data_IF_878122238189
#
_entry.id   IF_878122238189
#
_cell.length_a   1.000
_cell.length_b   1.000
_cell.length_c   1.000
_cell.angle_alpha   90.00
_cell.angle_beta   90.00
_cell.angle_gamma   90.00
#
_symmetry.space_group_name_H-M   'P 1'
#
loop_
_entity.id
_entity.type
_entity.pdbx_description
1 polymer ?
#
# COMPACT_ATOMS: atom_id res chain seq x y z
N UNK A 1 -7.51 21.09 -9.89
CA UNK A 1 -6.46 21.80 -10.46
C UNK A 1 -5.84 21.11 -11.20
N UNK A 2 -5.66 21.53 -12.55
CA UNK A 2 -4.80 21.36 -13.57
C UNK A 2 -3.48 21.02 -13.13
N UNK A 3 -3.00 19.61 -13.08
CA UNK A 3 -1.29 19.01 -13.38
C UNK A 3 -0.49 19.88 -13.76
N UNK A 4 0.33 20.29 -12.99
CA UNK A 4 1.99 21.04 -13.42
C UNK A 4 2.89 19.99 -13.65
N UNK A 5 3.89 20.29 -14.63
CA UNK A 5 4.81 19.42 -14.89
C UNK A 5 6.17 20.39 -15.05
N UNK A 6 7.11 19.70 -14.90
CA UNK A 6 8.64 20.74 -14.89
C UNK A 6 9.52 19.23 -15.38
N UNK A 7 10.94 20.12 -15.88
CA UNK A 7 11.98 18.93 -16.72
C UNK A 7 12.42 19.22 -16.13
N UNK A 8 13.40 18.24 -15.17
CA UNK A 8 14.59 18.54 -14.13
C UNK A 8 15.95 18.40 -14.38
N UNK A 9 15.93 17.38 -16.18
CA UNK A 9 17.29 17.42 -16.54
C UNK A 9 18.08 19.06 -16.67
N UNK A 10 17.22 20.08 -17.12
CA UNK A 10 17.86 21.38 -17.47
C UNK A 10 18.58 21.99 -16.11
N UNK A 11 17.54 21.84 -14.91
CA UNK A 11 17.57 22.12 -14.10
C UNK A 11 19.38 21.41 -13.66
N UNK A 12 19.29 20.20 -13.09
CA UNK A 12 21.03 19.73 -13.08
C UNK A 12 22.09 20.23 -13.78
N UNK A 13 21.84 20.48 -15.13
CA UNK A 13 22.72 21.01 -16.14
C UNK A 13 23.40 22.14 -15.66
N UNK A 14 22.55 23.33 -15.34
CA UNK A 14 22.37 24.58 -15.04
C UNK A 14 23.41 24.64 -13.58
N UNK A 15 22.84 23.74 -12.54
CA UNK A 15 23.55 23.76 -10.85
C UNK A 15 24.97 22.94 -10.94
N UNK A 16 25.03 21.61 -11.85
CA UNK A 16 26.23 20.81 -12.18
C UNK A 16 27.33 21.21 -12.55
N UNK A 17 28.56 21.33 -12.11
CA UNK A 17 29.79 21.74 -13.30
C UNK A 17 29.72 20.97 -14.76
N UNK A 18 30.43 22.16 -15.57
CA UNK A 18 30.62 21.61 -16.36
C UNK A 18 31.04 20.27 -17.15
N UNK A 19 30.07 19.65 -18.04
CA UNK A 19 30.84 18.58 -18.52
C UNK A 19 30.01 16.95 -17.83
N UNK A 20 29.09 18.06 -16.58
CA UNK A 20 29.02 16.41 -15.84
C UNK A 20 27.59 15.89 -16.56
N UNK A 21 27.76 14.55 -15.87
CA UNK A 21 26.58 13.47 -16.19
C UNK A 21 25.80 13.66 -15.23
N UNK A 22 24.67 14.50 -15.95
CA UNK A 22 23.41 14.20 -15.07
C UNK A 22 22.25 13.67 -15.31
N UNK A 23 23.04 12.37 -15.46
CA UNK A 23 22.14 11.06 -15.43
C UNK A 23 21.50 10.85 -13.93
N UNK A 24 20.19 9.97 -13.34
CA UNK A 24 19.67 10.15 -12.77
C UNK A 24 20.49 9.15 -11.32
N UNK A 25 20.95 8.11 -11.93
CA UNK A 25 22.03 7.28 -11.08
C UNK A 25 23.09 7.97 -10.61
N UNK A 26 23.35 8.52 -11.85
CA UNK A 26 24.93 9.35 -11.16
C UNK A 26 24.69 10.84 -10.38
N UNK A 27 23.87 11.58 -10.65
CA UNK A 27 23.15 12.39 -9.79
C UNK A 27 23.32 11.58 -8.13
N UNK A 28 22.56 10.52 -8.24
CA UNK A 28 22.42 10.04 -7.03
C UNK A 28 23.15 9.72 -6.14
N UNK A 29 24.29 8.92 -6.95
CA UNK A 29 25.50 8.55 -6.27
C UNK A 29 26.39 10.12 -5.56
N UNK A 30 26.45 10.64 -7.01
CA UNK A 30 27.46 12.25 -6.12
C UNK A 30 26.68 12.95 -5.34
N UNK A 31 25.46 13.13 -4.81
CA UNK A 31 24.73 14.21 -4.10
C UNK A 31 24.53 13.53 -3.08
N UNK A 32 23.65 12.26 -2.83
CA UNK A 32 23.61 11.39 -2.29
C UNK A 32 24.86 10.22 -1.72
N UNK A 33 25.77 10.30 -1.89
CA UNK A 33 27.01 9.46 -1.67
C UNK A 33 26.71 7.67 -2.22
N UNK A 34 25.76 7.41 -2.74
CA UNK A 34 25.88 5.60 -3.10
C UNK A 34 24.68 5.75 -4.10
N UNK A 35 24.51 4.64 -4.78
CA UNK A 35 23.99 3.93 -6.32
C UNK A 35 22.84 3.63 -5.48
N UNK A 36 21.11 3.73 -6.13
CA UNK A 36 20.44 3.12 -5.63
C UNK A 36 20.08 1.12 -6.59
N UNK A 37 19.63 0.71 -5.14
CA UNK A 37 19.96 -1.00 -5.29
C UNK A 37 19.06 -0.95 -6.82
N UNK A 38 17.54 -0.84 -6.53
CA UNK A 38 16.68 -1.49 -7.64
C UNK A 38 16.82 0.26 -8.59
N UNK A 39 17.21 0.65 -8.94
CA UNK A 39 17.59 1.37 -9.91
C UNK A 39 16.63 0.92 -11.31
N UNK A 40 16.21 1.73 -12.05
CA UNK A 40 15.24 1.66 -13.18
C UNK A 40 13.64 0.81 -13.16
N UNK A 41 13.51 0.74 -11.13
CA UNK A 41 12.27 0.62 -11.10
C UNK A 41 11.80 1.91 -11.15
N UNK A 42 9.95 1.99 -11.43
CA UNK A 42 9.19 3.53 -11.61
C UNK A 42 9.40 4.43 -10.16
N UNK A 43 9.27 3.74 -9.00
CA UNK A 43 9.27 4.16 -7.77
C UNK A 43 10.50 4.09 -7.28
N UNK A 44 11.44 3.52 -7.33
CA UNK A 44 12.98 3.95 -6.78
C UNK A 44 13.32 5.38 -7.23
N UNK A 45 13.46 5.36 -9.02
CA UNK A 45 13.56 6.56 -9.76
C UNK A 45 12.59 8.17 -9.30
N UNK A 46 11.99 7.57 -8.77
CA UNK A 46 11.12 8.74 -8.40
C UNK A 46 11.14 9.37 -7.00
N UNK A 47 11.56 8.32 -6.30
CA UNK A 47 12.26 8.69 -4.81
C UNK A 47 13.83 9.09 -5.03
N UNK A 48 14.42 8.17 -5.96
CA UNK A 48 15.86 8.61 -6.10
C UNK A 48 15.98 10.84 -6.74
N UNK A 49 14.92 10.80 -8.03
CA UNK A 49 14.85 12.43 -8.39
C UNK A 49 14.21 13.46 -7.12
N UNK A 50 13.82 12.46 -5.66
CA UNK A 50 12.98 13.31 -4.65
C UNK A 50 14.03 13.80 -4.14
N UNK A 51 15.11 12.57 -3.71
CA UNK A 51 16.15 12.76 -2.83
C UNK A 51 17.37 13.71 -3.74
N UNK A 52 17.55 13.83 -4.65
CA UNK A 52 18.45 14.39 -5.78
C UNK A 52 18.26 16.03 -5.58
N UNK A 53 16.73 15.93 -5.82
CA UNK A 53 15.84 17.53 -6.18
C UNK A 53 16.20 18.10 -4.67
N UNK A 54 16.22 17.37 -3.10
CA UNK A 54 16.37 17.99 -1.78
C UNK A 54 17.57 18.40 -1.55
N UNK A 55 18.80 17.59 -2.19
CA UNK A 55 20.17 17.81 -2.31
C UNK A 55 20.65 19.60 -3.06
N UNK A 56 19.16 19.78 -3.77
CA UNK A 56 19.97 21.62 -4.28
C UNK A 56 18.17 22.39 -3.93
N UNK A 57 17.95 22.05 -3.01
CA UNK A 57 17.26 23.38 -2.21
C UNK A 57 17.72 24.27 -1.82
N UNK A 58 17.51 25.58 -2.16
CA UNK A 58 16.15 26.12 -2.52
C UNK A 58 16.00 26.57 -4.05
N UNK A 59 17.05 26.27 -5.13
CA UNK A 59 16.96 26.22 -6.05
C UNK A 59 16.28 25.51 -7.36
N UNK A 60 15.81 24.24 -7.01
CA UNK A 60 15.04 23.27 -7.18
C UNK A 60 13.82 24.09 -6.89
N UNK A 61 13.40 24.62 -6.36
CA UNK A 61 11.57 25.32 -6.16
C UNK A 61 12.07 26.39 -6.59
N UNK A 62 13.01 27.67 -6.83
CA UNK A 62 12.67 28.60 -7.83
C UNK A 62 12.63 27.80 -8.87
N UNK A 63 13.48 27.19 -9.53
CA UNK A 63 13.31 26.53 -10.91
C UNK A 63 12.35 25.89 -11.08
N UNK A 64 11.07 25.18 -10.33
CA UNK A 64 9.88 24.74 -10.21
C UNK A 64 8.79 26.10 -10.39
N UNK A 65 9.16 26.95 -10.11
CA UNK A 65 7.86 28.34 -9.85
C UNK A 65 8.39 28.53 -11.25
N UNK A 66 9.32 28.89 -11.92
CA UNK A 66 9.73 29.48 -13.19
C UNK A 66 9.41 28.79 -14.47
N UNK A 67 9.58 27.49 -14.36
CA UNK A 67 10.03 26.46 -15.61
C UNK A 67 8.17 25.66 -15.58
N UNK A 68 7.60 25.52 -14.80
CA UNK A 68 6.40 24.49 -14.75
C UNK A 68 5.16 25.10 -15.45
N UNK A 69 5.02 24.32 -16.15
CA UNK A 69 3.98 24.57 -17.26
C UNK A 69 2.43 23.51 -17.17
N UNK A 70 1.52 23.99 -17.41
CA UNK A 70 0.04 22.94 -17.50
C UNK A 70 0.96 21.37 -18.10
N UNK A 71 0.28 20.39 -17.57
CA UNK A 71 0.60 19.34 -18.44
C UNK A 71 -0.15 18.93 -19.64
N UNK A 72 -1.27 19.47 -19.78
CA UNK A 72 -1.72 19.18 -20.99
C UNK A 72 -0.83 20.14 -22.34
N UNK A 73 0.02 21.14 -21.64
CA UNK A 73 1.09 21.31 -23.01
C UNK A 73 2.22 20.84 -23.45
N UNK A 74 2.18 19.46 -22.77
CA UNK A 74 3.08 18.68 -23.24
C UNK A 74 2.46 17.62 -24.28
N UNK A 75 3.84 18.09 -25.58
CA UNK A 75 3.27 17.33 -26.69
C UNK A 75 3.21 15.71 -26.44
N UNK A 76 2.34 15.00 -26.55
CA UNK A 76 2.36 13.36 -26.12
C UNK A 76 3.72 12.93 -27.12
N UNK A 77 4.08 11.68 -26.49
CA UNK A 77 5.69 11.52 -27.03
C UNK A 77 4.70 10.13 -28.40
N UNK A 78 3.82 9.66 -28.85
CA UNK A 78 3.54 9.12 -29.36
C UNK A 78 1.68 9.61 -29.95
N UNK A 79 1.30 9.94 -31.30
CA UNK A 79 0.31 10.10 -31.41
C UNK A 79 -0.40 8.46 -32.11
N UNK A 80 -1.46 7.91 -31.44
CA UNK A 80 -2.14 6.90 -31.73
C UNK A 80 -2.50 6.92 -33.15
N UNK A 81 -1.98 6.00 -34.08
CA UNK A 81 -2.80 5.67 -35.19
C UNK A 81 -3.42 4.65 -35.21
N UNK A 82 -4.42 5.12 -34.80
CA UNK A 82 -6.25 4.16 -34.58
C UNK A 82 -5.70 3.06 -33.35
N UNK A 83 -6.35 3.70 -32.58
CA UNK A 83 -5.67 2.41 -31.05
C UNK A 83 -7.10 1.29 -31.94
N UNK A 84 -6.82 -0.32 -31.82
CA UNK A 84 -7.19 -1.57 -32.01
C UNK A 84 -8.19 -1.47 -30.33
N UNK A 85 -9.56 -1.31 -30.30
CA UNK A 85 -10.04 -1.69 -29.13
C UNK A 85 -9.47 -3.09 -28.36
N UNK A 86 -8.31 -2.67 -27.45
CA UNK A 86 -7.76 -3.36 -26.23
C UNK A 86 -9.31 -4.43 -25.98
N UNK A 87 -9.16 -5.57 -25.91
CA UNK A 87 -10.20 -6.35 -25.15
C UNK A 87 -10.72 -6.03 -23.80
N UNK A 88 -11.76 -6.36 -23.43
CA UNK A 88 -12.31 -5.57 -22.17
C UNK A 88 -11.39 -6.46 -21.13
N UNK A 89 -10.71 -5.77 -19.77
CA UNK A 89 -10.06 -6.56 -18.98
C UNK A 89 -11.24 -7.31 -18.51
N UNK A 90 -10.58 -8.36 -17.71
CA UNK A 90 -9.44 -9.46 -17.55
C UNK A 90 -9.58 -9.78 -19.51
N UNK A 91 -8.32 -9.42 -20.09
CA UNK A 91 -8.56 -9.70 -21.36
C UNK A 91 -8.26 -11.07 -21.40
N UNK A 92 -9.18 -11.91 -22.42
CA UNK A 92 -9.64 -13.26 -22.42
C UNK A 92 -8.82 -14.21 -22.47
N UNK A 93 -8.05 -14.91 -21.57
CA UNK A 93 -7.21 -15.77 -21.29
C UNK A 93 -8.14 -16.82 -21.38
N UNK A 94 -7.91 -17.27 -22.32
CA UNK A 94 -8.85 -18.93 -22.42
C UNK A 94 -7.95 -19.73 -21.34
N UNK A 95 -8.73 -19.80 -20.09
CA UNK A 95 -8.27 -20.66 -19.23
C UNK A 95 -9.14 -21.70 -18.66
N UNK A 96 -9.13 -23.10 -19.21
CA UNK A 96 -9.61 -23.74 -19.17
C UNK A 96 -10.48 -23.96 -17.33
N UNK A 97 -11.89 -23.77 -17.12
CA UNK A 97 -11.95 -23.95 -15.77
C UNK A 97 -11.50 -24.89 -14.88
N UNK A 98 -10.54 -24.23 -13.87
CA UNK A 98 -10.44 -24.68 -12.51
C UNK A 98 -11.26 -23.85 -11.68
N UNK A 99 -11.67 -23.89 -10.71
CA UNK A 99 -12.83 -23.02 -10.29
C UNK A 99 -11.80 -22.19 -9.17
N UNK A 100 -10.51 -21.64 -9.87
CA UNK A 100 -9.87 -20.74 -8.69
C UNK A 100 -10.73 -19.96 -7.60
N UNK A 101 -10.52 -19.84 -6.27
CA UNK A 101 -10.81 -19.24 -5.48
C UNK A 101 -10.58 -17.77 -5.46
N UNK A 102 -9.47 -17.60 -6.06
CA UNK A 102 -8.79 -16.27 -6.67
C UNK A 102 -7.54 -16.20 -7.11
N UNK A 103 -7.63 -15.00 -7.83
CA UNK A 103 -6.82 -14.68 -8.48
C UNK A 103 -5.59 -13.70 -8.31
N UNK A 104 -5.79 -12.56 -7.26
CA UNK A 104 -4.68 -11.74 -7.37
C UNK A 104 -4.98 -11.71 -5.56
N UNK A 105 -3.70 -11.79 -4.83
CA UNK A 105 -2.95 -11.45 -3.38
C UNK A 105 -3.02 -9.78 -2.88
N UNK A 106 -3.49 -9.53 -2.15
CA UNK A 106 -3.55 -7.70 -2.20
C UNK A 106 -3.12 -7.89 -0.12
N UNK A 107 -2.13 -7.69 0.02
CA UNK A 107 -1.43 -7.44 1.12
C UNK A 107 -2.48 -5.81 1.57
N UNK A 108 -2.84 -6.01 2.67
CA UNK A 108 -3.52 -4.71 3.51
C UNK A 108 -2.68 -4.13 4.78
N UNK A 109 -2.05 -3.18 4.66
CA UNK A 109 -2.17 -2.33 6.34
C UNK A 109 -2.17 -0.63 6.43
N UNK A 110 -2.75 -0.66 7.45
CA UNK A 110 -3.34 1.01 7.85
C UNK A 110 -2.28 1.54 9.35
N UNK A 111 -1.77 2.59 8.81
CA UNK A 111 -1.13 3.15 9.99
C UNK A 111 -2.87 3.66 10.72
N UNK A 112 -2.71 4.26 11.87
CA UNK A 112 -3.58 5.04 12.71
C UNK A 112 -3.45 6.15 13.57
N UNK A 113 -4.11 6.60 13.94
CA UNK A 113 -3.95 8.03 15.13
C UNK A 113 -3.41 7.14 16.55
N UNK A 114 -4.03 5.85 16.87
CA UNK A 114 -3.88 4.52 17.82
C UNK A 114 -4.27 3.56 17.88
N UNK A 115 -4.65 3.20 18.83
CA UNK A 115 -5.38 2.04 18.82
C UNK A 115 -6.71 1.74 19.72
N UNK A 116 -7.19 2.97 20.25
CA UNK A 116 -8.27 3.61 20.34
C UNK A 116 -9.44 4.77 19.83
N UNK A 117 -10.47 4.26 18.98
CA UNK A 117 -11.10 4.59 18.39
C UNK A 117 -10.35 5.72 17.13
N UNK A 118 -9.57 4.57 16.29
CA UNK A 118 -8.23 4.97 15.72
C UNK A 118 -9.23 5.46 14.19
N UNK A 119 -8.23 6.53 13.59
CA UNK A 119 -8.97 7.19 12.37
C UNK A 119 -7.32 6.77 11.49
N UNK A 120 -7.81 6.08 10.19
CA UNK A 120 -6.42 6.09 9.45
C UNK A 120 -5.38 7.34 8.62
N UNK A 121 -4.26 7.37 8.64
CA UNK A 121 -3.42 8.16 8.74
C UNK A 121 -2.73 7.79 7.23
N UNK A 122 -2.44 5.93 7.22
CA UNK A 122 -1.76 5.32 5.89
C UNK A 122 -2.58 4.36 5.33
N UNK A 123 -3.05 4.42 4.45
CA UNK A 123 -3.63 2.94 3.54
C UNK A 123 -2.70 2.79 2.85
N UNK A 124 -2.04 1.54 2.99
CA UNK A 124 -1.19 0.74 1.80
C UNK A 124 -1.95 -0.69 1.49
N UNK A 125 -1.65 -0.44 0.13
CA UNK A 125 -1.84 -2.05 -0.91
C UNK A 125 -0.68 -2.81 -1.53
N UNK A 126 -0.18 -4.13 -1.12
CA UNK A 126 0.46 -4.77 -1.85
C UNK A 126 0.35 -5.57 -2.41
N UNK A 127 0.23 -5.84 -4.57
CA UNK A 127 -0.79 -6.87 -4.80
C UNK A 127 0.25 -7.91 -5.72
N UNK A 128 -0.14 -8.90 -5.77
CA UNK A 128 0.93 -9.92 -6.75
C UNK A 128 -0.27 -10.81 -7.12
N UNK A 129 -0.03 -11.17 -8.49
CA UNK A 129 -1.23 -12.60 -8.90
C UNK A 129 -0.45 -13.24 -8.38
N UNK A 130 -1.38 -14.33 -8.24
CA UNK A 130 -1.30 -15.74 -7.86
C UNK A 130 -0.56 -17.25 -8.44
N UNK A 131 -0.09 -16.36 -9.91
CA UNK A 131 0.47 -17.50 -10.18
C UNK A 131 1.79 -16.97 -10.05
N UNK A 132 2.28 -15.98 -9.80
CA UNK A 132 3.55 -15.39 -9.85
C UNK A 132 4.23 -15.43 -8.23
N UNK A 133 3.08 -15.47 -7.63
CA UNK A 133 3.19 -15.86 -6.03
C UNK A 133 3.89 -17.81 -5.68
N UNK A 134 3.01 -18.58 -7.01
CA UNK A 134 3.07 -20.08 -6.38
C UNK A 134 4.30 -20.53 -7.38
N UNK A 135 4.86 -19.92 -8.24
CA UNK A 135 6.05 -19.48 -8.62
C UNK A 135 7.08 -19.56 -7.74
N UNK A 136 7.47 -18.65 -7.17
CA UNK A 136 8.05 -18.37 -5.42
C UNK A 136 7.91 -18.79 -4.72
N UNK A 137 7.10 -19.48 -4.10
CA UNK A 137 6.71 -20.22 -2.97
C UNK A 137 7.82 -21.10 -2.37
N UNK A 138 8.02 -20.73 -0.87
CA UNK A 138 9.18 -21.16 -0.63
C UNK A 138 10.16 -20.65 -0.43
N UNK A 139 10.00 -19.07 -0.89
CA UNK A 139 11.12 -18.14 -1.01
C UNK A 139 10.47 -16.69 -0.17
N UNK A 140 11.78 -15.61 -0.04
CA UNK A 140 11.29 -14.48 0.74
C UNK A 140 11.17 -13.45 -0.49
N UNK A 141 12.02 -13.80 -1.57
CA UNK A 141 12.37 -12.42 -2.50
C UNK A 141 10.30 -12.23 -3.69
N UNK A 142 10.46 -11.25 -3.22
CA UNK A 142 9.04 -10.35 -3.41
C UNK A 142 9.29 -10.51 -5.53
N UNK A 143 7.84 -11.25 -6.18
CA UNK A 143 8.34 -10.54 -7.57
C UNK A 143 8.10 -9.66 -8.11
N UNK A 144 8.80 -9.13 -9.05
CA UNK A 144 9.01 -7.72 -9.62
C UNK A 144 7.74 -6.84 -10.20
N UNK A 145 6.76 -7.89 -10.35
CA UNK A 145 5.07 -7.45 -10.89
C UNK A 145 4.40 -7.45 -10.04
N UNK A 146 4.51 -6.19 -9.27
CA UNK A 146 3.91 -5.78 -8.01
C UNK A 146 3.02 -4.74 -8.28
N UNK A 147 1.96 -4.31 -7.87
CA UNK A 147 1.12 -3.11 -7.95
C UNK A 147 1.10 -2.83 -6.77
N UNK A 148 1.28 -1.30 -6.39
CA UNK A 148 1.69 -0.75 -4.98
C UNK A 148 0.58 0.35 -4.99
N UNK A 149 -0.50 0.45 -3.92
CA UNK A 149 -1.32 1.96 -3.21
C UNK A 149 -0.43 2.08 -2.24
N UNK A 150 -0.40 3.66 -2.20
CA UNK A 150 -0.03 3.93 -0.76
C UNK A 150 -0.72 5.60 -0.31
N UNK A 151 -1.62 5.62 0.48
CA UNK A 151 -2.51 6.76 0.54
C UNK A 151 -2.36 7.86 2.26
N UNK A 152 -1.96 8.65 1.73
CA UNK A 152 -1.47 9.35 3.45
C UNK A 152 -3.30 10.36 3.48
N UNK A 153 -3.89 10.27 4.41
CA UNK A 153 -4.87 11.04 5.33
C UNK A 153 -4.78 11.95 6.51
N UNK A 154 -5.29 13.23 6.25
CA UNK A 154 -5.67 14.22 7.59
C UNK A 154 -7.00 13.08 8.56
N UNK A 155 -6.73 12.74 9.50
CA UNK A 155 -7.41 11.81 10.34
C UNK A 155 -8.50 12.75 10.73
N UNK A 156 -8.71 14.15 10.69
CA UNK A 156 -9.31 14.87 11.41
C UNK A 156 -9.30 15.14 12.87
N UNK A 157 -7.99 14.09 13.49
CA UNK A 157 -8.12 14.21 15.28
C UNK A 157 -6.97 13.87 15.40
N UNK A 158 -6.15 14.31 16.82
CA UNK A 158 -4.65 13.91 17.29
C UNK A 158 -4.03 12.66 16.58
N UNK A 159 -2.94 12.61 16.15
CA UNK A 159 -2.10 11.33 16.31
C UNK A 159 -1.46 11.58 17.79
N UNK A 160 -1.62 10.48 18.34
CA UNK A 160 -1.33 9.78 19.83
C UNK A 160 -0.09 9.70 19.41
N UNK A 161 1.20 10.69 20.72
CA UNK A 161 2.57 10.33 20.82
C UNK A 161 3.33 9.08 20.44
N UNK A 162 2.20 7.64 21.15
CA UNK A 162 3.15 6.88 20.57
C UNK A 162 3.12 6.50 19.14
N UNK A 163 1.89 6.20 18.47
CA UNK A 163 1.70 6.42 17.11
C UNK A 163 2.57 6.84 16.42
N UNK A 164 2.90 8.62 16.67
CA UNK A 164 3.61 9.14 15.96
C UNK A 164 5.12 8.73 15.97
N UNK A 165 5.49 8.12 17.13
CA UNK A 165 6.60 7.95 17.24
C UNK A 165 7.13 6.85 16.43
N UNK A 166 5.83 6.33 16.85
CA UNK A 166 6.50 4.67 15.51
C UNK A 166 6.16 4.69 14.45
N UNK A 167 5.30 5.23 13.25
CA UNK A 167 5.30 5.90 11.68
C UNK A 167 5.80 6.79 11.37
N UNK A 168 6.30 7.89 12.34
CA UNK A 168 6.76 9.28 11.49
C UNK A 168 5.73 9.94 11.56
N UNK A 169 4.21 9.72 11.01
CA UNK A 169 3.11 10.29 10.67
C UNK A 169 2.85 11.11 12.38
N UNK A 170 2.59 12.54 11.93
CA UNK A 170 2.03 13.52 12.88
C UNK A 170 1.36 14.51 11.89
N UNK A 171 0.43 15.10 13.24
CA UNK A 171 -0.15 16.60 12.44
C UNK A 171 0.31 17.82 11.40
N UNK A 172 1.67 17.84 11.71
CA UNK A 172 2.25 18.45 10.76
C UNK A 172 2.42 18.09 9.27
N UNK A 173 3.00 16.75 8.90
CA UNK A 173 2.91 16.02 7.71
C UNK A 173 1.26 15.82 6.93
N UNK A 174 0.18 15.43 7.95
CA UNK A 174 -0.86 15.03 7.59
C UNK A 174 -1.88 16.27 7.34
N UNK A 175 -1.54 17.79 7.74
CA UNK A 175 -2.87 17.95 8.19
C UNK A 175 -3.07 19.12 6.21
N UNK A 176 -2.67 18.47 5.76
CA UNK A 176 -2.50 18.95 4.13
C UNK A 176 -3.07 18.16 3.11
N UNK A 177 -2.90 16.73 3.53
CA UNK A 177 -3.41 15.54 3.43
C UNK A 177 -5.14 15.56 3.19
N UNK A 178 -5.74 15.15 2.14
CA UNK A 178 -7.01 14.80 1.98
C UNK A 178 -7.60 13.97 2.99
N UNK A 179 -8.95 14.07 3.38
CA UNK A 179 -9.70 12.88 4.71
C UNK A 179 -9.96 11.72 3.71
N UNK A 180 -10.27 11.03 4.76
CA UNK A 180 -10.71 9.99 3.94
C UNK A 180 -12.48 10.05 3.32
N UNK A 181 -12.18 9.96 1.83
CA UNK A 181 -13.61 10.93 1.18
C UNK A 181 -13.90 9.80 0.13
N UNK A 182 -14.93 10.51 -0.37
CA UNK A 182 -15.50 9.36 -1.92
C UNK A 182 -14.45 9.46 -2.78
N UNK A 183 -13.22 10.63 -2.50
CA UNK A 183 -12.40 10.24 -4.24
C UNK A 183 -11.46 9.21 -3.47
N UNK A 184 -11.58 9.01 -2.37
CA UNK A 184 -10.21 7.85 -1.64
C UNK A 184 -11.08 6.48 -2.57
N UNK A 185 -12.62 6.16 -1.75
CA UNK A 185 -13.40 4.94 -2.16
C UNK A 185 -13.34 4.87 -3.50
N UNK A 186 -13.49 5.42 -4.52
CA UNK A 186 -13.44 5.49 -6.08
C UNK A 186 -12.23 4.74 -6.34
N UNK A 187 -11.28 5.95 -5.96
CA UNK A 187 -9.79 4.95 -6.25
C UNK A 187 -9.61 4.03 -5.76
N UNK A 188 -9.77 3.83 -4.49
CA UNK A 188 -9.60 2.24 -4.26
C UNK A 188 -10.64 1.07 -4.89
N UNK A 189 -11.62 1.54 -5.23
CA UNK A 189 -12.41 0.54 -6.07
C UNK A 189 -11.76 0.53 -7.43
N UNK A 190 -11.34 1.49 -8.21
CA UNK A 190 -11.25 1.64 -9.52
C UNK A 190 -9.38 0.42 -9.21
N UNK A 191 -8.68 0.68 -8.57
CA UNK A 191 -7.47 0.03 -8.05
C UNK A 191 -7.99 -1.51 -8.16
N UNK A 192 -8.47 -1.68 -6.83
CA UNK A 192 -9.20 -3.20 -7.30
C UNK A 192 -9.77 -3.48 -8.56
N UNK A 193 -10.44 -3.07 -9.44
CA UNK A 193 -11.04 -3.48 -10.59
C UNK A 193 -9.69 -3.66 -11.74
N UNK A 194 -8.46 -3.23 -11.55
CA UNK A 194 -7.60 -3.49 -12.40
C UNK A 194 -6.90 -4.56 -12.04
N UNK A 195 -7.38 -5.00 -11.22
CA UNK A 195 -6.34 -6.47 -10.71
C UNK A 195 -7.14 -7.57 -11.47
N UNK A 196 -6.69 -9.06 -11.53
CA UNK A 196 -7.21 -10.16 -11.46
C UNK A 196 -8.34 -10.60 -10.74
N UNK A 197 -9.75 -10.67 -10.75
CA UNK A 197 -10.65 -11.14 -10.04
C UNK A 197 -10.65 -12.60 -10.20
N UNK A 198 -10.79 -13.60 -8.72
CA UNK A 198 -11.66 -12.41 -7.64
C UNK A 198 -9.85 -11.68 -6.98
N UNK A 199 -10.54 -11.16 -6.12
CA UNK A 199 -9.36 -10.67 -5.21
C UNK A 199 -9.27 -11.21 -3.71
N UNK A 200 -8.13 -11.86 -3.10
CA UNK A 200 -7.89 -11.98 -1.59
C UNK A 200 -7.03 -11.17 -0.91
N UNK A 201 -8.21 -10.49 -0.46
CA UNK A 201 -7.42 -9.51 0.76
C UNK A 201 -6.84 -10.12 1.94
N UNK A 202 -5.64 -9.50 2.23
CA UNK A 202 -5.08 -10.14 3.17
C UNK A 202 -4.14 -9.46 4.47
N UNK A 203 -4.17 -9.04 5.66
CA UNK A 203 -3.79 -8.29 6.58
C UNK A 203 -3.34 -8.52 8.03
N UNK A 204 -2.47 -8.38 8.63
CA UNK A 204 -2.18 -9.07 9.90
C UNK A 204 -2.94 -8.54 11.09
N UNK A 205 -3.41 -9.55 11.49
CA UNK A 205 -4.42 -9.06 12.45
C UNK A 205 -5.59 -8.05 12.04
N UNK A 206 -5.77 -8.24 10.94
CA UNK A 206 -7.21 -7.43 10.45
C UNK A 206 -8.22 -7.64 10.79
N UNK A 207 -8.60 -9.35 11.04
CA UNK A 207 -10.13 -9.25 11.65
C UNK A 207 -10.49 -8.61 12.57
N UNK A 208 -9.59 -7.94 13.80
CA UNK A 208 -9.14 -7.57 14.32
C UNK A 208 -9.86 -5.65 14.58
N UNK A 209 -8.77 -5.68 13.27
CA UNK A 209 -8.13 -4.75 13.47
C UNK A 209 -8.61 -3.75 11.83
N UNK A 210 -7.49 -3.94 11.20
CA UNK A 210 -7.56 -3.48 9.40
C UNK A 210 -9.02 -3.09 8.99
N UNK A 211 -9.51 -4.47 9.02
CA UNK A 211 -10.61 -4.63 8.05
C UNK A 211 -11.67 -3.91 8.65
N UNK A 212 -12.72 -3.83 10.31
CA UNK A 212 -13.08 -3.16 10.30
C UNK A 212 -12.72 -1.69 10.67
N UNK A 213 -12.10 -1.30 10.15
CA UNK A 213 -11.16 0.16 10.41
C UNK A 213 -11.85 0.43 9.09
N UNK A 214 -11.26 0.16 8.26
CA UNK A 214 -11.48 0.70 6.86
C UNK A 214 -12.66 -0.18 6.46
N UNK A 215 -14.02 -0.73 6.73
CA UNK A 215 -15.26 -1.04 6.07
C UNK A 215 -15.64 0.31 7.28
N UNK A 216 -15.42 0.54 8.34
CA UNK A 216 -16.08 2.05 9.04
C UNK A 216 -15.81 3.48 8.41
N UNK A 217 -14.66 4.01 7.80
CA UNK A 217 -14.08 4.68 6.96
C UNK A 217 -14.78 4.55 5.52
N UNK A 218 -14.57 3.46 5.33
CA UNK A 218 -15.86 3.55 3.67
C UNK A 218 -17.06 3.65 3.79
N UNK A 219 -17.90 3.37 5.07
CA UNK A 219 -19.20 3.49 5.30
C UNK A 219 -19.27 5.10 5.31
N UNK A 220 -18.31 5.91 6.61
CA UNK A 220 -18.49 7.15 6.84
C UNK A 220 -18.42 7.96 5.32
N UNK A 221 -17.35 7.42 4.75
CA UNK A 221 -17.39 8.46 2.81
C UNK A 221 -18.50 8.26 1.77
N UNK A 222 -18.86 6.58 1.95
CA UNK A 222 -20.09 6.29 1.00
C UNK A 222 -21.44 7.41 1.77
N UNK A 223 -21.61 7.29 3.03
CA UNK A 223 -22.84 8.03 3.76
C UNK A 223 -22.61 9.58 3.11
N UNK A 224 -21.19 9.77 2.91
CA UNK A 224 -21.29 11.46 3.40
C UNK A 224 -21.35 12.14 1.99
N UNK A 225 -21.41 10.89 0.81
CA UNK A 225 -21.58 10.68 -0.59
C UNK A 225 -22.54 10.20 -1.35
N UNK A 226 -24.03 10.12 -0.26
CA UNK A 226 -24.90 9.68 -0.82
C UNK A 226 -25.57 10.35 -2.46
N UNK A 227 -26.21 9.45 -3.01
CA UNK A 227 -26.51 9.95 -4.29
C UNK A 227 -25.23 9.86 -5.37
N UNK A 228 -23.96 9.81 -5.30
CA UNK A 228 -23.14 9.44 -6.25
C UNK A 228 -22.77 8.13 -6.31
N UNK A 229 -23.29 7.72 -7.71
CA UNK A 229 -23.69 6.23 -8.31
C UNK A 229 -21.69 5.87 -8.82
N UNK A 230 -21.32 6.44 -8.50
CA UNK A 230 -19.77 6.17 -8.49
C UNK A 230 -18.96 5.46 -7.87
N UNK A 231 -19.34 6.42 -6.34
CA UNK A 231 -18.64 6.06 -5.29
C UNK A 231 -19.62 4.49 -4.59
N UNK A 232 -20.92 4.37 -4.71
CA UNK A 232 -21.66 3.43 -4.34
C UNK A 232 -21.12 1.87 -5.11
N UNK A 233 -20.54 2.36 -6.55
CA UNK A 233 -20.32 1.29 -7.39
C UNK A 233 -18.95 0.93 -6.91
N UNK A 234 -17.87 1.60 -6.59
CA UNK A 234 -16.83 1.42 -5.72
C UNK A 234 -16.71 0.83 -4.58
N UNK A 235 -17.75 1.10 -3.46
CA UNK A 235 -18.09 0.55 -2.35
C UNK A 235 -18.38 -0.97 -2.19
N UNK A 236 -19.21 -0.60 -3.62
CA UNK A 236 -19.65 -2.71 -3.51
C UNK A 236 -18.36 -3.58 -4.36
N UNK A 237 -18.16 -2.69 -5.21
CA UNK A 237 -16.94 -3.39 -5.46
C UNK A 237 -15.94 -3.88 -5.15
N UNK A 238 -15.59 -2.81 -3.78
CA UNK A 238 -14.37 -3.39 -2.46
C UNK A 238 -15.19 -4.57 -1.73
N UNK A 239 -16.64 -4.54 -1.43
CA UNK A 239 -17.39 -5.12 -0.85
C UNK A 239 -17.61 -6.71 -1.02
N UNK A 240 -17.29 -6.82 -2.30
CA UNK A 240 -17.09 -8.14 -3.49
C UNK A 240 -15.76 -8.89 -2.98
N UNK A 241 -14.56 -8.36 -2.76
CA UNK A 241 -13.23 -8.79 -2.38
C UNK A 241 -13.14 -9.77 -1.33
N UNK A 242 -12.79 -10.38 -1.43
CA UNK A 242 -12.46 -11.56 -0.10
C UNK A 242 -11.31 -11.20 0.62
N UNK A 243 -11.34 -11.15 2.21
CA UNK A 243 -10.36 -11.72 2.92
C UNK A 243 -10.26 -12.60 4.07
N UNK A 244 -8.73 -12.58 4.67
CA UNK A 244 -8.71 -13.12 5.22
C UNK A 244 -7.65 -12.34 6.71
N UNK A 245 -7.44 -12.79 7.71
CA UNK A 245 -6.29 -12.71 8.40
C UNK A 245 -5.22 -13.47 8.36
N UNK A 246 -3.85 -12.83 8.26
CA UNK A 246 -2.68 -13.79 8.79
C UNK A 246 -2.60 -14.33 9.49
N UNK A 247 -3.03 -13.66 11.11
CA UNK A 247 -2.26 -14.18 12.15
C UNK A 247 -2.62 -15.38 12.77
N UNK A 248 -4.09 -15.85 12.73
CA UNK A 248 -4.59 -17.08 12.89
C UNK A 248 -3.64 -18.39 12.45
N UNK A 249 -3.69 -17.78 11.15
CA UNK A 249 -2.68 -19.05 9.63
C UNK A 249 -1.23 -19.04 10.34
N UNK A 250 -0.79 -17.95 10.34
CA UNK A 250 0.57 -17.99 10.74
C UNK A 250 0.85 -18.79 12.28
N UNK A 251 0.10 -18.47 13.10
CA UNK A 251 -0.06 -18.61 14.50
C UNK A 251 0.01 -20.39 14.48
N UNK A 252 -0.64 -20.86 13.54
CA UNK A 252 -1.26 -22.05 13.51
C UNK A 252 0.40 -23.00 13.00
N UNK A 253 0.80 -22.49 12.18
CA UNK A 253 2.03 -22.83 11.10
C UNK A 253 3.10 -23.07 12.55
N UNK A 254 2.91 -21.95 13.15
CA UNK A 254 4.36 -21.76 13.73
C UNK A 254 4.08 -22.74 15.36
N UNK A 255 2.80 -23.19 15.45
CA UNK A 255 2.29 -24.34 16.24
C UNK A 255 2.46 -25.79 16.50
N UNK A 256 3.26 -25.89 14.71
CA UNK A 256 3.40 -26.77 14.24
C UNK A 256 4.43 -27.64 14.95
N UNK A 257 4.58 -29.18 14.99
CA UNK A 257 5.55 -29.99 15.59
C UNK A 257 6.41 -29.90 14.48
N UNK A 258 7.93 -30.03 14.61
CA UNK A 258 8.72 -30.65 13.83
C UNK A 258 9.22 -29.52 12.72
N UNK A 259 9.57 -30.04 11.48
CA UNK A 259 9.68 -29.33 10.16
C UNK A 259 8.74 -28.78 9.59
N UNK A 260 7.12 -29.08 10.26
CA UNK A 260 6.26 -27.89 9.65
C UNK A 260 5.70 -27.10 9.91
N UNK A 261 6.52 -26.69 11.86
CA UNK A 261 6.33 -25.17 11.98
C UNK A 261 6.60 -24.40 11.08
N UNK A 262 6.25 -23.19 11.65
CA UNK A 262 6.31 -21.73 10.70
C UNK A 262 8.15 -22.24 10.64
N UNK A 263 8.46 -21.84 11.66
CA UNK A 263 10.25 -21.62 11.79
C UNK A 263 10.99 -22.92 12.66
N UNK A 264 12.09 -23.48 12.04
CA UNK A 264 12.83 -24.32 12.78
C UNK A 264 12.95 -24.34 14.46
N UNK A 265 13.27 -23.01 14.69
CA UNK A 265 13.46 -22.92 16.46
C UNK A 265 11.81 -22.43 16.92
N UNK A 266 12.24 -23.26 18.18
CA UNK A 266 11.46 -23.09 18.59
C UNK A 266 11.17 -22.04 19.81
N UNK A 267 9.83 -21.63 20.39
CA UNK A 267 10.00 -20.15 20.77
C UNK A 267 10.24 -20.67 22.32
N UNK A 268 11.30 -19.69 22.60
CA UNK A 268 11.77 -20.24 24.32
C UNK A 268 10.82 -20.07 24.78
N UNK A 269 10.49 -21.32 25.88
CA UNK A 269 9.78 -21.83 26.79
C UNK A 269 10.27 -20.86 28.05
N UNK A 270 9.24 -20.43 28.97
CA UNK A 270 9.68 -19.48 29.76
C UNK A 270 9.34 -18.22 29.98
N UNK A 271 9.28 -17.61 28.63
CA UNK A 271 8.73 -16.03 28.59
C UNK A 271 7.38 -15.93 28.82
N UNK A 272 6.45 -15.06 29.61
CA UNK A 272 4.90 -14.86 29.66
C UNK A 272 4.77 -14.04 28.35
N UNK A 273 4.19 -15.11 27.34
CA UNK A 273 3.22 -14.38 26.26
C UNK A 273 4.28 -14.79 24.89
N UNK A 274 4.33 -15.56 24.32
CA UNK A 274 4.38 -16.41 22.78
C UNK A 274 3.82 -14.92 22.22
N UNK A 275 4.58 -14.05 22.06
CA UNK A 275 3.57 -12.91 20.92
C UNK A 275 4.40 -12.97 19.15
N UNK A 276 3.07 -13.02 18.66
CA UNK A 276 2.58 -13.44 17.42
C UNK A 276 2.81 -11.79 16.69
N UNK A 277 3.60 -10.94 16.85
CA UNK A 277 3.08 -9.45 16.09
C UNK A 277 4.48 -9.71 14.83
N UNK A 278 3.82 -9.07 13.72
CA UNK A 278 4.85 -9.30 12.10
C UNK A 278 5.96 -9.36 12.64
N UNK A 279 6.90 -8.32 13.39
CA UNK A 279 7.88 -7.96 13.61
C UNK A 279 8.46 -8.83 14.07
N UNK A 280 8.34 -9.61 15.07
CA UNK A 280 8.72 -10.87 15.74
C UNK A 280 8.60 -12.18 15.15
N UNK A 281 8.05 -12.20 13.99
CA UNK A 281 7.47 -13.22 12.95
C UNK A 281 8.89 -13.48 12.18
N UNK A 282 8.95 -11.93 11.76
CA UNK A 282 9.91 -11.82 10.33
C UNK A 282 11.33 -12.09 10.73
N UNK A 283 11.47 -11.56 12.27
CA UNK A 283 12.94 -11.70 12.54
C UNK A 283 13.17 -13.19 12.29
N UNK A 284 11.79 -14.10 13.24
CA UNK A 284 11.97 -15.68 13.09
C UNK A 284 12.02 -16.31 12.38
N UNK A 285 11.74 -15.57 11.01
CA UNK A 285 11.78 -16.19 9.41
C UNK A 285 13.07 -15.80 8.95
N UNK A 286 13.64 -15.07 9.07
CA UNK A 286 14.83 -14.15 8.91
C UNK A 286 16.25 -14.17 9.50
N UNK A 287 16.54 -15.01 10.38
CA UNK A 287 17.56 -14.63 11.34
C UNK A 287 17.53 -13.76 11.75
N UNK A 288 16.95 -12.88 12.55
CA UNK A 288 17.17 -11.66 13.00
C UNK A 288 17.00 -10.54 12.78
N UNK A 289 16.92 -10.95 11.36
CA UNK A 289 16.47 -8.94 10.58
C UNK A 289 15.16 -8.70 11.09
N UNK A 290 15.29 -7.36 10.75
CA UNK A 290 13.96 -6.57 11.00
C UNK A 290 13.68 -5.98 9.26
N UNK A 291 11.96 -6.03 9.46
CA UNK A 291 11.50 -5.85 8.52
C UNK A 291 11.88 -4.55 7.90
N UNK A 292 12.01 -4.67 6.85
CA UNK A 292 12.08 -3.16 5.66
C UNK A 292 11.36 -2.23 5.89
N UNK A 293 11.10 -1.04 6.31
CA UNK A 293 10.36 0.07 6.41
C UNK A 293 9.60 0.03 7.20
N UNK A 294 9.71 -1.16 8.71
CA UNK A 294 9.17 -1.20 9.94
C UNK A 294 7.56 0.08 10.05
N UNK A 295 6.53 0.38 10.63
CA UNK A 295 5.74 0.48 10.70
C UNK A 295 5.67 1.62 9.68
N UNK A 296 6.32 1.82 8.65
CA UNK A 296 5.05 2.21 7.56
C UNK A 296 4.14 1.44 6.61
N UNK A 297 2.93 1.61 6.17
CA UNK A 297 2.24 0.53 5.43
C UNK A 297 2.48 0.07 4.70
N UNK A 298 3.20 0.48 3.63
CA UNK A 298 4.30 -0.09 2.47
C UNK A 298 5.24 -1.25 3.14
N UNK A 299 5.97 -1.11 4.00
CA UNK A 299 6.50 -1.80 4.54
C UNK A 299 6.12 -3.00 5.54
N UNK A 300 5.48 -2.92 6.15
CA UNK A 300 4.37 -4.04 6.76
C UNK A 300 3.94 -4.58 5.53
N UNK A 301 3.40 -4.29 5.00
CA UNK A 301 2.88 -4.82 4.14
C UNK A 301 4.10 -5.88 2.92
N UNK A 302 4.96 -5.31 2.51
CA UNK A 302 6.05 -6.18 2.50
C UNK A 302 6.93 -7.43 3.44
N UNK A 303 6.84 -6.92 4.11
CA UNK A 303 7.14 -7.46 5.24
C UNK A 303 6.07 -9.07 5.36
N UNK A 304 4.77 -8.78 5.41
CA UNK A 304 3.50 -9.62 5.69
C UNK A 304 3.94 -10.62 4.39
N UNK A 305 4.00 -9.80 3.21
CA UNK A 305 4.13 -10.79 2.11
C UNK A 305 5.37 -11.94 1.35
N UNK A 306 6.43 -11.18 2.19
CA UNK A 306 7.98 -11.98 2.46
C UNK A 306 7.58 -13.20 3.24
N UNK A 307 6.71 -12.90 4.89
CA UNK A 307 6.19 -14.04 5.35
C UNK A 307 5.44 -15.14 4.97
N UNK A 308 4.29 -14.51 3.61
CA UNK A 308 3.71 -15.27 3.38
C UNK A 308 4.22 -15.98 2.08
N UNK A 309 4.83 -15.54 1.58
CA UNK A 309 6.04 -16.23 0.31
C UNK A 309 6.61 -17.60 0.98
N UNK A 310 7.61 -16.95 1.91
CA UNK A 310 8.52 -18.08 2.99
C UNK A 310 7.25 -19.35 3.31
N UNK A 311 6.51 -19.11 3.28
CA UNK A 311 5.53 -20.68 3.81
C UNK A 311 4.09 -20.86 2.87
N UNK A 312 4.28 -20.50 1.90
CA UNK A 312 3.27 -20.00 0.91
C UNK A 312 2.27 -21.03 0.81
N UNK A 313 3.01 -22.55 0.15
CA UNK A 313 2.05 -23.71 0.21
C UNK A 313 1.35 -24.43 1.61
N UNK A 314 2.15 -23.79 2.54
CA UNK A 314 1.37 -24.03 4.22
C UNK A 314 0.22 -22.92 4.57
N UNK A 315 0.64 -21.50 4.19
CA UNK A 315 -0.38 -20.82 4.77
C UNK A 315 -1.75 -20.73 3.76
N UNK A 316 -0.83 -20.59 2.62
CA UNK A 316 -2.64 -20.37 1.67
C UNK A 316 -3.90 -21.42 1.78
N UNK A 317 -3.40 -22.72 2.02
CA UNK A 317 -4.68 -23.32 2.37
C UNK A 317 -5.54 -22.71 3.40
N UNK A 318 -4.89 -22.62 4.81
CA UNK A 318 -5.81 -21.77 5.49
C UNK A 318 -6.06 -20.67 5.50
N UNK A 319 -5.01 -19.57 5.03
CA UNK A 319 -5.84 -17.99 4.63
C UNK A 319 -7.00 -18.56 3.37
N UNK A 320 -7.02 -19.57 2.58
CA UNK A 320 -8.05 -19.66 1.47
C UNK A 320 -9.61 -19.85 2.20
N UNK A 321 -9.73 -21.52 3.51
CA UNK A 321 -10.56 -21.71 4.23
C UNK A 321 -11.10 -20.73 5.05
N UNK A 322 -10.51 -19.50 5.34
CA UNK A 322 -10.38 -18.40 6.64
C UNK A 322 -11.09 -17.24 5.73
N UNK A 323 -10.73 -17.58 4.16
CA UNK A 323 -11.71 -16.23 3.51
C UNK A 323 -13.01 -15.87 3.24
N UNK A 324 -13.13 -14.70 3.51
CA UNK A 324 -14.74 -14.48 3.63
C UNK A 324 -14.76 -12.98 2.52
N UNK A 325 -16.44 -12.99 2.42
CA UNK A 325 -16.76 -11.35 1.74
C UNK A 325 -16.27 -10.50 2.65
N UNK A 326 -15.50 -9.52 2.45
CA UNK A 326 -15.28 -8.34 3.10
C UNK A 326 -16.34 -7.04 3.78
N UNK A 327 -17.72 -7.17 2.55
CA UNK A 327 -18.94 -7.26 2.59
C UNK A 327 -19.50 -7.39 4.22
N UNK A 328 -18.99 -8.89 4.39
CA UNK A 328 -19.35 -9.22 6.25
C UNK A 328 -18.78 -8.95 7.46
N UNK A 329 -17.52 -8.05 7.31
CA UNK A 329 -17.15 -7.85 8.32
C UNK A 329 -17.85 -6.75 8.75
N UNK A 330 -18.00 -6.75 10.13
CA UNK A 330 -18.60 -5.46 10.88
C UNK A 330 -17.93 -4.49 11.24
N UNK A 331 -18.23 -3.30 10.86
CA UNK A 331 -17.29 -1.84 11.20
C UNK A 331 -16.92 -1.70 12.68
N UNK A 332 -15.66 -1.14 12.78
CA UNK A 332 -15.44 -0.60 14.00
C UNK A 332 -16.30 0.51 14.75
N UNK A 333 -16.45 0.40 15.71
CA UNK A 333 -17.81 1.60 16.30
C UNK A 333 -16.78 2.82 16.68
N UNK A 334 -17.25 3.63 15.62
CA UNK A 334 -16.38 5.64 16.06
C UNK A 334 -17.66 6.01 16.26
N UNK A 335 -17.32 6.97 17.45
CA UNK A 335 -18.31 7.53 18.37
C UNK A 335 -18.84 9.10 17.76
N UNK A 336 -20.53 8.97 17.62
CA UNK A 336 -21.22 9.67 16.93
C UNK A 336 -20.54 11.20 16.23
N UNK A 337 -20.15 11.80 17.30
CA UNK A 337 -19.74 13.38 17.05
C UNK A 337 -18.64 13.36 15.87
N UNK A 338 -17.81 12.85 15.32
CA UNK A 338 -17.23 13.02 14.09
C UNK A 338 -18.40 12.65 12.95
N UNK A 339 -18.90 12.17 12.80
CA UNK A 339 -19.94 12.23 11.34
C UNK A 339 -20.82 13.72 11.47
N UNK A 340 -20.69 14.38 12.30
CA UNK A 340 -21.35 15.67 11.87
C UNK A 340 -20.03 16.88 11.72
N UNK A 341 -18.67 16.23 11.96
CA UNK A 341 -17.30 17.65 11.64
C UNK A 341 -17.25 16.78 10.85
N UNK A 342 -17.22 15.60 10.07
CA UNK A 342 -17.06 15.56 8.71
C UNK A 342 -18.48 16.06 7.14
N UNK A 343 -19.20 16.22 7.81
CA UNK A 343 -20.37 16.65 6.90
C UNK A 343 -20.13 18.20 6.87
N UNK A 344 -19.86 18.82 8.26
CA UNK A 344 -19.20 20.28 8.27
C UNK A 344 -18.13 20.66 7.55
N UNK A 345 -17.23 20.05 7.41
CA UNK A 345 -16.18 20.14 6.45
C UNK A 345 -16.46 19.88 4.89
N UNK A 346 -17.19 19.61 4.81
CA UNK A 346 -17.27 19.00 2.94
C UNK A 346 -18.57 20.19 2.74
N UNK A 347 -19.27 20.73 3.46
CA UNK A 347 -20.20 22.29 3.00
C UNK A 347 -19.23 23.32 3.30
N UNK A 348 -18.08 23.92 3.52
CA UNK A 348 -16.73 24.65 3.63
C UNK A 348 -16.19 24.38 2.72
N UNK A 349 -16.55 23.64 1.29
CA UNK A 349 -15.50 24.10 0.40
C UNK A 349 -15.88 23.95 -1.15
#
# INVERSE_FOLDING_TARGET
>A
SRPLCCKSLPLFRKLEPPGSRCGLTELHFRLAGWRPEDAHSAIEDCVSLLRVLSCRLPACLDWVRQQAVPFDSVAPKYVAKRRLPLPDFPYKLCMKTQRQAWRTLAVLDLETTGLYQPRVTELALLTADRADLLRRGGTDRLPRALNRLCLLFNPGCEVTPSAANITGLHGACLRSQPAFDSASVRLLGAFVRRLHQPVLMVAHNGARFDFPLLQAELRLASAAAAGCSATADAAKCLGSVLCSDSLPALRELQLRPGADALFAEPLKQGKPQVRFSLQQLYSQAFSGEEPPGSHSGLGDCEALLRLLLFRLPDCLPLLEAAAAPFETVAPAKLHVEDAAAAASSAAAN
#
